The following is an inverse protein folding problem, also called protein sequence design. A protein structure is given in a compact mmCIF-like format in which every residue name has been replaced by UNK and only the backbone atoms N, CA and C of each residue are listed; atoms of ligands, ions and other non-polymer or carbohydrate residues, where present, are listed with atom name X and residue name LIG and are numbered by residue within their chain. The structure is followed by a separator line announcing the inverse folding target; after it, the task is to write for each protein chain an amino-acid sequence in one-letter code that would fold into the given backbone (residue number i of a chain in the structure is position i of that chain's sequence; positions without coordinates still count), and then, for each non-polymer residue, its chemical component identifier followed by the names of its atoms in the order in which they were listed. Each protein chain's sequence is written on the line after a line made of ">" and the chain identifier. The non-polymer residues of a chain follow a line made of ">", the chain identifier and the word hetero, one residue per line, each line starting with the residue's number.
data_IF_007042646680
#
_entry.id   IF_007042646680
#
_cell.length_a   1.000
_cell.length_b   1.000
_cell.length_c   1.000
_cell.angle_alpha   90.00
_cell.angle_beta   90.00
_cell.angle_gamma   90.00
#
_symmetry.space_group_name_H-M   'P 1'
#
loop_
_entity.id
_entity.type
_entity.pdbx_description
1 polymer ?
#
# COMPACT_ATOMS: atom_id res chain seq x y z
N UNK A 1 74.58 8.70 37.27
CA UNK A 1 74.17 10.02 37.55
C UNK A 1 73.69 10.50 35.98
N UNK A 2 72.09 10.28 35.88
CA UNK A 2 70.91 11.11 35.72
C UNK A 2 71.34 12.75 35.43
N UNK A 3 70.60 13.05 33.70
CA UNK A 3 69.51 12.68 33.59
C UNK A 3 69.28 13.05 31.84
N UNK A 4 68.02 12.50 31.31
CA UNK A 4 67.95 12.73 30.13
C UNK A 4 67.67 14.25 29.36
N UNK A 5 67.85 14.12 28.00
CA UNK A 5 67.23 14.89 27.28
C UNK A 5 67.05 14.81 25.92
N UNK A 6 65.90 14.55 25.48
CA UNK A 6 65.17 14.15 24.69
C UNK A 6 65.09 15.07 22.72
N UNK A 7 65.53 14.72 22.31
CA UNK A 7 64.82 15.83 20.82
C UNK A 7 63.62 14.87 19.76
N UNK A 8 63.01 15.44 19.39
CA UNK A 8 61.30 16.07 19.18
C UNK A 8 61.86 15.62 17.52
N UNK A 9 61.50 14.81 16.83
CA UNK A 9 61.59 14.22 15.52
C UNK A 9 59.97 14.67 15.22
N UNK A 10 59.70 15.84 14.56
CA UNK A 10 58.41 16.72 13.89
C UNK A 10 57.99 16.03 12.80
N UNK A 11 57.71 14.26 12.91
CA UNK A 11 57.05 14.18 11.26
C UNK A 11 55.47 14.67 11.16
N UNK A 12 55.49 15.89 10.11
CA UNK A 12 54.19 15.92 10.01
C UNK A 12 53.33 14.94 8.66
N UNK A 13 52.08 14.53 9.41
CA UNK A 13 51.65 13.55 8.45
C UNK A 13 50.34 14.19 8.36
N UNK A 14 50.45 14.92 6.99
CA UNK A 14 49.35 15.47 6.42
C UNK A 14 48.23 14.45 5.57
N UNK A 15 46.95 14.31 6.80
CA UNK A 15 46.28 13.57 6.37
C UNK A 15 45.25 14.35 5.17
N UNK A 16 45.44 13.87 4.05
CA UNK A 16 44.86 14.19 3.17
C UNK A 16 43.01 13.91 3.36
N UNK A 17 42.11 14.17 3.55
CA UNK A 17 40.89 14.30 3.71
C UNK A 17 40.37 14.31 2.07
N UNK A 18 39.95 13.00 1.75
CA UNK A 18 39.47 12.46 0.57
C UNK A 18 38.01 12.55 1.13
N UNK A 19 37.31 13.79 0.27
CA UNK A 19 35.83 13.81 0.60
C UNK A 19 35.66 12.55 -0.73
N UNK A 20 34.66 11.82 -0.32
CA UNK A 20 34.22 10.91 -1.13
C UNK A 20 32.57 10.97 -1.43
N UNK A 21 32.46 12.12 -2.34
CA UNK A 21 31.32 12.45 -2.81
C UNK A 21 30.36 11.42 -2.90
N UNK A 22 29.23 11.42 -1.91
CA UNK A 22 27.63 10.46 -2.31
C UNK A 22 27.35 10.62 -3.11
N UNK A 23 27.34 10.59 -4.72
CA UNK A 23 26.53 10.79 -5.74
C UNK A 23 24.84 10.35 -5.16
N UNK A 24 24.78 11.13 -4.36
CA UNK A 24 22.92 10.57 -4.25
C UNK A 24 22.04 11.05 -5.78
N UNK A 25 22.42 9.80 -6.92
CA UNK A 25 21.66 10.15 -8.01
C UNK A 25 19.99 10.49 -7.84
N UNK A 26 19.88 11.50 -8.00
CA UNK A 26 18.34 11.42 -7.86
C UNK A 26 17.63 10.35 -8.61
N UNK A 27 17.17 9.39 -8.45
CA UNK A 27 16.45 8.67 -8.97
C UNK A 27 15.36 9.07 -10.14
N UNK A 28 15.44 9.15 -11.34
CA UNK A 28 14.34 9.28 -11.94
C UNK A 28 12.67 9.13 -11.65
N UNK A 29 11.88 9.62 -10.78
CA UNK A 29 10.89 9.27 -10.21
C UNK A 29 10.03 8.65 -11.32
N UNK A 30 10.37 7.30 -11.41
CA UNK A 30 9.21 6.56 -12.11
C UNK A 30 8.32 6.57 -11.57
N UNK A 31 6.83 7.10 -11.87
CA UNK A 31 5.63 7.49 -11.14
C UNK A 31 5.28 6.82 -10.72
N UNK A 32 5.05 5.99 -9.30
CA UNK A 32 4.81 5.02 -8.52
C UNK A 32 3.37 4.92 -8.47
N UNK A 33 3.40 2.89 -8.43
CA UNK A 33 2.06 2.72 -8.84
C UNK A 33 0.98 3.03 -8.08
N UNK A 34 1.35 3.18 -6.59
CA UNK A 34 0.59 3.34 -5.60
C UNK A 34 1.47 4.62 -5.00
N UNK A 35 0.56 5.41 -4.39
CA UNK A 35 1.41 6.44 -3.57
C UNK A 35 0.09 7.07 -2.84
N UNK A 36 1.09 7.33 -1.63
CA UNK A 36 0.03 8.26 -0.74
C UNK A 36 -0.41 9.69 -1.11
N UNK A 37 -1.47 10.24 -1.01
CA UNK A 37 -2.23 11.25 -1.58
C UNK A 37 -3.47 11.60 -0.57
N UNK A 38 -4.20 12.89 -1.62
CA UNK A 38 -5.05 13.11 -0.33
C UNK A 38 -6.64 12.52 -1.54
N UNK A 39 -7.94 12.36 -0.58
CA UNK A 39 -8.81 12.09 -1.19
C UNK A 39 -10.20 12.46 -0.40
N UNK A 40 -11.02 13.24 -0.91
CA UNK A 40 -12.35 13.74 -0.11
C UNK A 40 -12.23 13.95 1.54
N UNK A 41 -10.83 15.01 1.46
CA UNK A 41 -10.06 15.27 2.92
C UNK A 41 -9.58 14.61 3.72
N UNK A 42 -9.23 13.47 3.12
CA UNK A 42 -8.90 12.31 3.82
C UNK A 42 -7.25 12.05 3.52
N UNK A 43 -6.14 11.10 4.04
CA UNK A 43 -5.07 10.83 3.39
C UNK A 43 -5.42 9.43 3.06
N UNK A 44 -4.94 8.89 1.75
CA UNK A 44 -5.41 7.26 0.75
C UNK A 44 -4.66 7.21 0.21
N UNK A 45 -4.51 5.57 0.29
CA UNK A 45 -3.61 5.61 -0.76
C UNK A 45 -4.24 4.90 -1.86
N UNK A 46 -3.32 5.79 -3.06
CA UNK A 46 -3.95 5.92 -4.67
C UNK A 46 -3.51 5.10 -5.10
N UNK A 47 -3.90 4.45 -6.29
CA UNK A 47 -3.31 3.14 -7.47
C UNK A 47 -2.97 4.80 -8.42
N UNK A 48 -1.93 4.87 -9.16
CA UNK A 48 -2.27 5.67 -10.79
C UNK A 48 -2.61 4.59 -11.23
N UNK A 49 -2.86 4.82 -12.55
CA UNK A 49 -3.29 3.92 -13.39
C UNK A 49 -3.13 4.54 -15.37
N UNK A 50 -3.69 4.17 -15.90
CA UNK A 50 -3.88 4.58 -17.38
C UNK A 50 -5.11 5.41 -17.57
N UNK A 51 -5.58 4.91 -16.50
CA UNK A 51 -7.29 5.76 -16.43
C UNK A 51 -7.45 6.66 -15.63
N UNK A 52 -6.67 7.00 -15.14
CA UNK A 52 -6.35 8.04 -13.92
C UNK A 52 -6.31 7.55 -12.42
N UNK A 53 -6.05 8.72 -11.38
CA UNK A 53 -5.47 8.16 -10.18
C UNK A 53 -6.97 7.65 -9.47
N UNK A 54 -6.75 6.47 -8.70
CA UNK A 54 -8.04 6.12 -7.89
C UNK A 54 -7.99 5.49 -6.52
N UNK A 55 -8.43 5.76 -5.41
CA UNK A 55 -8.53 6.15 -4.35
C UNK A 55 -8.44 4.65 -3.89
N UNK A 56 -7.87 3.39 -3.40
CA UNK A 56 -8.21 2.18 -2.95
C UNK A 56 -8.35 2.05 -1.77
N UNK A 57 -7.68 2.76 -0.60
CA UNK A 57 -7.51 2.73 0.93
C UNK A 57 -7.91 4.40 1.50
N UNK A 58 -8.70 4.48 2.58
CA UNK A 58 -8.79 5.92 2.98
C UNK A 58 -8.49 5.51 4.66
N UNK A 59 -7.34 6.48 4.86
CA UNK A 59 -6.88 6.56 6.06
C UNK A 59 -7.77 7.94 6.98
N UNK A 60 -8.72 6.94 7.84
CA UNK A 60 -9.54 8.01 8.81
C UNK A 60 -9.32 7.49 10.20
N UNK A 61 -9.43 6.46 10.27
CA UNK A 61 -8.99 5.92 11.99
C UNK A 61 -8.12 6.31 12.54
N UNK A 62 -8.13 7.33 13.80
CA UNK A 62 -7.53 7.93 14.54
C UNK A 62 -6.69 7.42 15.48
N UNK A 63 -7.40 6.53 16.44
CA UNK A 63 -6.79 5.65 17.42
C UNK A 63 -5.84 5.39 17.40
N UNK A 64 -5.22 4.85 16.40
CA UNK A 64 -3.51 4.11 16.54
C UNK A 64 -2.59 5.42 17.52
N UNK A 65 -2.11 4.40 18.28
CA UNK A 65 -1.19 5.00 19.14
C UNK A 65 -0.21 5.92 18.21
N UNK A 66 0.91 6.64 19.09
CA UNK A 66 1.59 7.37 17.67
C UNK A 66 2.93 6.12 17.98
N UNK A 67 3.39 6.29 16.56
CA UNK A 67 3.38 7.52 16.10
C UNK A 67 2.24 6.98 14.65
N UNK A 68 1.73 6.16 14.49
CA UNK A 68 0.60 5.50 13.82
C UNK A 68 -0.66 6.45 13.35
N UNK A 69 -0.36 8.35 12.67
CA UNK A 69 -1.32 8.54 12.52
C UNK A 69 -2.17 8.17 10.86
N UNK A 70 -3.36 8.53 10.79
CA UNK A 70 -3.36 8.42 9.18
C UNK A 70 -2.92 9.06 7.71
N UNK A 71 -1.94 10.19 8.71
CA UNK A 71 -0.89 10.55 7.57
C UNK A 71 0.43 9.40 7.18
N UNK A 72 1.10 8.95 8.49
CA UNK A 72 1.94 8.03 8.11
C UNK A 72 1.40 6.87 7.91
N UNK A 73 0.52 6.11 7.97
CA UNK A 73 -0.02 5.08 7.97
C UNK A 73 -0.18 4.98 6.42
N UNK A 74 -0.51 5.93 5.35
CA UNK A 74 -0.66 6.27 4.41
C UNK A 74 0.56 5.64 3.32
N UNK A 75 1.37 7.16 3.70
CA UNK A 75 2.68 6.90 3.55
C UNK A 75 3.39 5.59 3.82
N UNK A 76 3.65 4.94 4.74
CA UNK A 76 3.94 3.28 5.09
C UNK A 76 3.54 2.82 4.36
N UNK A 77 2.29 2.45 3.83
CA UNK A 77 1.54 1.67 3.66
C UNK A 77 1.41 1.41 1.93
N UNK A 78 1.56 2.78 1.16
CA UNK A 78 1.00 3.03 -0.08
C UNK A 78 3.08 2.47 -0.32
N UNK A 79 4.03 2.83 0.26
CA UNK A 79 5.40 2.79 -0.06
C UNK A 79 5.26 0.61 -0.24
N UNK A 80 4.35 0.10 0.74
CA UNK A 80 4.49 -1.42 0.86
C UNK A 80 3.80 -2.06 -0.27
N UNK A 81 2.75 -1.52 -0.85
CA UNK A 81 1.95 -1.76 -1.82
C UNK A 81 3.38 -1.69 -3.27
N UNK A 82 3.93 -0.33 -3.43
CA UNK A 82 4.75 -0.25 -4.51
C UNK A 82 5.79 -1.27 -4.37
N UNK A 83 6.04 -1.69 -3.48
CA UNK A 83 7.38 -2.54 -3.18
C UNK A 83 6.80 -4.10 -3.81
N UNK A 84 5.50 -4.41 -2.63
CA UNK A 84 4.57 -5.62 -3.44
C UNK A 84 5.04 -5.77 -5.05
N UNK A 85 4.29 -4.46 -5.52
CA UNK A 85 4.40 -4.22 -6.98
C UNK A 85 5.18 -4.37 -7.91
N UNK A 86 6.25 -3.60 -7.87
CA UNK A 86 7.40 -3.25 -8.58
C UNK A 86 8.24 -4.74 -8.09
N UNK A 87 7.93 -5.51 -6.99
CA UNK A 87 8.42 -7.06 -7.08
C UNK A 87 7.77 -8.38 -7.87
N UNK A 88 6.46 -7.66 -8.47
CA UNK A 88 5.70 -8.61 -8.75
C UNK A 88 4.89 -9.82 -8.13
N UNK A 89 4.85 -9.13 -6.75
CA UNK A 89 4.04 -10.13 -5.35
C UNK A 89 2.46 -9.90 -5.40
N UNK A 90 2.42 -8.29 -5.60
CA UNK A 90 1.23 -7.84 -5.22
C UNK A 90 0.23 -8.75 -6.36
N UNK A 91 -0.19 -9.60 -5.95
CA UNK A 91 -1.36 -10.45 -7.01
C UNK A 91 -2.61 -9.96 -6.19
N UNK A 92 -2.88 -11.35 -5.44
CA UNK A 92 -3.69 -11.27 -4.54
C UNK A 92 -3.68 -10.49 -3.00
N UNK A 93 -4.96 -10.50 -2.14
CA UNK A 93 -4.61 -9.46 -0.85
C UNK A 93 -5.84 -10.41 -0.12
N UNK A 94 -5.23 -10.65 1.06
CA UNK A 94 -6.81 -12.06 1.55
C UNK A 94 -6.32 -11.46 3.21
N UNK A 95 -7.30 -11.69 4.07
CA UNK A 95 -7.54 -11.53 5.63
C UNK A 95 -6.46 -12.71 6.26
N UNK A 96 -5.86 -12.45 6.63
CA UNK A 96 -5.16 -13.37 7.61
C UNK A 96 -4.13 -12.85 9.31
N UNK A 97 -3.52 -13.65 9.69
CA UNK A 97 -3.49 -13.46 11.31
C UNK A 97 -1.55 -13.19 11.11
N UNK A 98 -0.75 -12.19 11.96
CA UNK A 98 0.46 -12.83 11.96
C UNK A 98 0.49 -12.39 13.01
N UNK A 99 0.68 -13.69 13.81
CA UNK A 99 0.56 -13.77 15.40
C UNK A 99 -0.37 -13.25 16.04
N UNK A 100 -1.03 -12.56 16.70
CA UNK A 100 -2.36 -12.38 17.36
C UNK A 100 -3.02 -11.05 16.66
N UNK A 101 -2.25 -10.27 15.33
CA UNK A 101 -2.52 -8.81 15.13
C UNK A 101 -2.91 -9.16 13.88
N UNK A 102 -4.65 -9.14 13.79
CA UNK A 102 -5.53 -9.50 12.04
C UNK A 102 -4.58 -7.94 11.87
N UNK A 103 -4.40 -8.92 10.00
CA UNK A 103 -3.51 -8.37 8.98
C UNK A 103 -4.68 -8.34 8.22
N UNK A 104 -4.20 -7.39 6.50
CA UNK A 104 -4.16 -8.01 5.31
C UNK A 104 -3.16 -8.00 4.82
N UNK A 105 -2.52 -9.31 4.03
CA UNK A 105 -1.24 -10.16 3.36
C UNK A 105 -1.62 -10.03 2.44
N UNK A 106 -0.09 -10.40 1.74
CA UNK A 106 -0.22 -10.70 -0.20
C UNK A 106 -0.51 -12.50 -0.01
N UNK A 107 -1.01 -13.04 -1.22
CA UNK A 107 -0.30 -13.99 -1.75
C UNK A 107 -0.16 -14.27 -3.34
N UNK A 108 0.47 -15.28 -3.19
CA UNK A 108 1.23 -15.62 -4.47
C UNK A 108 -0.40 -15.91 -5.36
N UNK A 109 -1.18 -17.11 -4.92
CA UNK A 109 -2.54 -17.12 -6.10
C UNK A 109 -3.68 -17.40 -4.81
N UNK A 110 -4.29 -17.92 -5.78
CA UNK A 110 -6.08 -17.44 -5.04
C UNK A 110 -5.82 -19.20 -4.24
N UNK A 111 -5.94 -19.58 -2.94
CA UNK A 111 -6.11 -20.32 -2.43
C UNK A 111 -4.73 -20.50 -2.02
N UNK A 112 -3.73 -19.32 -1.99
CA UNK A 112 -2.69 -19.51 -1.17
C UNK A 112 -3.24 -18.57 0.40
N UNK A 113 -1.83 -19.39 1.01
CA UNK A 113 -0.71 -18.72 2.58
C UNK A 113 -0.74 -16.90 2.24
N UNK A 114 -0.92 -16.43 3.41
CA UNK A 114 0.13 -14.80 3.55
C UNK A 114 1.03 -15.06 2.87
N UNK A 115 2.14 -14.93 2.26
CA UNK A 115 3.58 -14.67 2.32
C UNK A 115 4.21 -14.53 3.65
N UNK A 116 5.47 -15.15 3.99
CA UNK A 116 6.08 -14.99 5.42
C UNK A 116 6.29 -13.53 5.30
N UNK A 117 7.23 -12.59 4.47
CA UNK A 117 7.00 -11.27 4.57
C UNK A 117 6.02 -10.52 3.68
N UNK A 118 4.54 -11.03 3.71
CA UNK A 118 3.66 -10.70 3.24
C UNK A 118 2.20 -9.47 3.66
N UNK A 119 2.70 -9.04 4.89
CA UNK A 119 2.33 -7.89 5.65
C UNK A 119 1.97 -6.66 4.76
N UNK A 120 0.44 -6.63 3.95
CA UNK A 120 0.30 -5.08 3.17
C UNK A 120 -0.25 -4.07 4.48
N UNK A 121 -0.97 -4.48 5.68
CA UNK A 121 -1.68 -3.86 6.50
C UNK A 121 -2.12 -4.11 7.99
N UNK A 122 -1.42 -3.67 8.92
CA UNK A 122 -2.29 -4.17 10.18
C UNK A 122 -3.23 -3.12 10.33
N UNK A 123 -4.15 -4.34 11.03
CA UNK A 123 -5.15 -3.51 11.41
C UNK A 123 -5.39 -3.56 13.13
N UNK A 124 -6.57 -2.73 13.90
CA UNK A 124 -6.77 -2.77 15.00
C UNK A 124 -7.51 -3.96 15.46
N UNK A 125 -6.47 -4.53 16.76
CA UNK A 125 -7.32 -5.53 17.34
C UNK A 125 -8.70 -5.77 17.34
N UNK A 126 -9.05 -6.60 17.28
CA UNK A 126 -10.52 -7.24 17.86
C UNK A 126 -11.32 -6.49 16.77
N UNK A 127 -10.90 -6.28 15.05
CA UNK A 127 -11.22 -6.12 13.86
C UNK A 127 -11.51 -7.38 13.31
N UNK A 128 -12.18 -7.64 12.46
CA UNK A 128 -12.52 -8.82 11.93
C UNK A 128 -11.54 -8.48 10.16
N UNK A 129 -10.71 -9.28 10.14
CA UNK A 129 -9.55 -8.60 8.78
C UNK A 129 -10.45 -9.05 7.63
N UNK A 130 -11.52 -10.46 7.74
CA UNK A 130 -12.38 -10.69 6.47
C UNK A 130 -13.47 -9.22 5.92
N UNK A 131 -13.59 -8.96 7.04
CA UNK A 131 -14.81 -7.96 6.91
C UNK A 131 -14.00 -6.68 6.10
N UNK A 132 -13.09 -6.02 6.57
CA UNK A 132 -12.09 -5.03 6.30
C UNK A 132 -12.21 -5.47 4.99
N UNK A 133 -11.21 -6.40 4.71
CA UNK A 133 -10.99 -7.28 2.82
C UNK A 133 -12.44 -6.91 1.70
N UNK A 134 -13.52 -6.93 2.44
CA UNK A 134 -14.87 -6.46 1.89
C UNK A 134 -15.17 -5.13 1.73
N UNK A 135 -14.87 -4.36 2.79
CA UNK A 135 -14.73 -2.94 2.64
C UNK A 135 -14.11 -2.09 1.85
N UNK A 136 -12.59 -2.76 1.72
CA UNK A 136 -11.96 -2.28 0.98
C UNK A 136 -12.69 -2.15 -0.59
N UNK A 137 -13.48 -3.00 -1.04
CA UNK A 137 -14.04 -3.21 -2.40
C UNK A 137 -15.06 -2.40 -2.46
N UNK A 138 -15.79 -2.05 -1.13
CA UNK A 138 -17.36 -1.60 -1.36
C UNK A 138 -17.07 -0.12 -1.78
N UNK A 139 -16.07 0.50 -0.97
CA UNK A 139 -15.65 1.94 -0.68
C UNK A 139 -14.36 2.31 -2.80
N UNK A 140 -13.94 1.72 -2.80
CA UNK A 140 -12.95 1.91 -4.28
C UNK A 140 -13.73 2.30 -5.60
N UNK A 141 -15.20 2.43 -5.42
CA UNK A 141 -16.10 3.18 -6.31
C UNK A 141 -16.92 4.37 -6.00
N UNK A 142 -16.75 5.68 -5.99
CA UNK A 142 -17.05 7.36 -5.97
C UNK A 142 -18.55 6.92 -5.78
N UNK A 143 -19.00 7.66 -4.19
CA UNK A 143 -19.78 8.07 -4.00
C UNK A 143 -21.34 6.65 -3.76
N UNK A 144 -21.89 6.58 -2.57
CA UNK A 144 -22.77 6.03 -2.34
C UNK A 144 -22.22 4.12 -2.23
N UNK A 145 -22.00 4.03 -0.52
CA UNK A 145 -21.81 2.59 0.01
C UNK A 145 -22.58 1.61 -1.01
N UNK A 146 -22.08 1.07 -1.80
CA UNK A 146 -23.15 -0.40 -2.29
C UNK A 146 -22.71 -1.59 -1.81
N UNK A 147 -23.54 -1.86 -0.73
CA UNK A 147 -23.82 -3.40 0.07
C UNK A 147 -23.59 -4.13 -0.80
N UNK A 148 -22.77 -5.07 -1.42
CA UNK A 148 -22.58 -6.31 -1.93
C UNK A 148 -23.54 -7.44 -1.22
N UNK A 149 -24.41 -6.91 -1.87
CA UNK A 149 -25.49 -8.30 -1.89
C UNK A 149 -24.38 -9.69 -2.09
N UNK A 150 -24.06 -10.72 -1.54
CA UNK A 150 -23.83 -11.58 -1.65
C UNK A 150 -24.26 -12.64 -2.29
N UNK A 151 -25.05 -12.60 -3.79
CA UNK A 151 -25.79 -13.18 -4.74
C UNK A 151 -24.83 -13.73 -5.40
N UNK A 152 -24.65 -15.23 -5.93
CA UNK A 152 -24.27 -16.14 -6.52
C UNK A 152 -24.24 -15.17 -8.13
N UNK A 153 -24.84 -14.55 -8.12
CA UNK A 153 -25.55 -14.38 -9.56
C UNK A 153 -25.13 -12.81 -10.01
N UNK A 154 -24.22 -12.23 -9.84
CA UNK A 154 -23.73 -10.89 -10.22
C UNK A 154 -22.09 -11.54 -9.89
N UNK A 155 -21.68 -11.68 -10.90
CA UNK A 155 -19.87 -11.60 -10.93
C UNK A 155 -19.38 -10.73 -10.40
N UNK A 156 -19.08 -10.39 -9.14
CA UNK A 156 -17.69 -9.40 -9.25
C UNK A 156 -16.49 -10.40 -8.80
N UNK A 157 -15.73 -10.05 -10.13
CA UNK A 157 -14.98 -11.05 -10.60
C UNK A 157 -13.11 -10.84 -9.79
N UNK A 158 -13.81 -9.40 -8.90
CA UNK A 158 -12.59 -9.03 -8.53
C UNK A 158 -12.27 -10.47 -7.12
N UNK A 159 -12.95 -10.85 -6.30
CA UNK A 159 -13.02 -11.64 -5.48
C UNK A 159 -12.94 -13.21 -5.62
N UNK A 160 -12.13 -14.26 -5.41
CA UNK A 160 -12.47 -15.07 -4.98
C UNK A 160 -12.34 -15.84 -4.20
N UNK A 161 -13.40 -16.95 -3.84
CA UNK A 161 -13.64 -17.81 -2.48
C UNK A 161 -12.77 -18.86 -2.37
N UNK A 162 -11.79 -19.70 -1.67
CA UNK A 162 -11.29 -20.87 -1.44
C UNK A 162 -11.49 -21.46 -0.05
N UNK A 163 -12.00 -22.68 -0.08
CA UNK A 163 -12.30 -22.90 1.38
C UNK A 163 -13.02 -21.95 2.07
N UNK A 164 -12.58 -21.53 3.00
CA UNK A 164 -12.91 -20.18 4.40
C UNK A 164 -12.39 -18.79 4.21
N UNK A 165 -11.67 -19.02 3.22
CA UNK A 165 -10.94 -17.36 2.97
C UNK A 165 -11.34 -16.87 1.23
N UNK A 166 -10.91 -15.46 1.57
CA UNK A 166 -11.47 -14.55 -0.18
C UNK A 166 -10.13 -14.07 0.08
N UNK A 167 -9.97 -13.67 -2.00
CA UNK A 167 -8.94 -13.24 -1.88
C UNK A 167 -9.35 -12.15 -3.32
N UNK A 168 -8.80 -10.72 -2.93
CA UNK A 168 -8.92 -9.93 -3.61
C UNK A 168 -7.65 -9.76 -4.71
N UNK A 169 -8.61 -10.12 -6.11
CA UNK A 169 -7.15 -9.97 -6.87
C UNK A 169 -6.98 -8.21 -7.57
N UNK A 170 -5.58 -8.21 -7.38
CA UNK A 170 -4.99 -6.44 -7.31
C UNK A 170 -5.12 -5.87 -9.08
N UNK A 171 -5.19 -7.17 -9.91
CA UNK A 171 -5.31 -7.12 -11.49
C UNK A 171 -6.84 -6.18 -11.71
N UNK A 172 -7.39 -6.81 -11.30
CA UNK A 172 -9.00 -6.67 -11.39
C UNK A 172 -9.69 -5.44 -10.85
N UNK A 173 -9.24 -5.04 -9.39
CA UNK A 173 -9.29 -4.20 -8.66
C UNK A 173 -9.33 -3.13 -9.54
N UNK A 174 -7.80 -2.85 -10.22
CA UNK A 174 -7.18 -2.04 -10.94
C UNK A 174 -7.83 -1.54 -12.23
N UNK A 175 -8.01 -2.55 -12.82
CA UNK A 175 -9.42 -2.78 -13.92
C UNK A 175 -10.75 -1.75 -13.59
N UNK A 176 -11.01 -2.35 -13.04
CA UNK A 176 -12.84 -2.75 -12.37
C UNK A 176 -12.45 -1.19 -12.08
N UNK A 177 -13.01 0.13 -13.27
CA UNK A 177 -13.57 1.43 -13.44
C UNK A 177 -13.98 1.93 -14.75
N UNK A 178 -14.91 0.39 -15.17
CA UNK A 178 -15.37 1.05 -15.89
C UNK A 178 -17.03 0.41 -16.20
N UNK A 179 -17.65 0.23 -15.12
CA UNK A 179 -19.29 0.47 -15.01
C UNK A 179 -19.46 1.12 -13.68
N UNK A 180 -18.43 2.60 -14.57
CA UNK A 180 -19.58 4.04 -14.40
C UNK A 180 -20.53 3.97 -15.11
N UNK A 181 -22.08 3.56 -14.91
CA UNK A 181 -22.93 3.72 -15.77
C UNK A 181 -22.98 4.04 -17.22
N UNK A 182 -22.73 3.36 -18.33
CA UNK A 182 -22.75 3.89 -19.18
C UNK A 182 -23.83 4.92 -19.48
N UNK A 183 -23.93 6.27 -19.38
CA UNK A 183 -25.10 6.73 -19.37
C UNK A 183 -25.90 6.13 -20.88
N UNK A 184 -26.93 5.59 -20.94
CA UNK A 184 -27.57 4.91 -22.05
C UNK A 184 -27.56 6.06 -23.11
N UNK A 185 -26.95 5.23 -24.32
CA UNK A 185 -26.88 6.25 -25.54
C UNK A 185 -28.56 7.21 -25.69
N UNK A 186 -28.49 8.21 -25.47
CA UNK A 186 -30.11 9.07 -26.08
C UNK A 186 -30.03 9.93 -24.46
N UNK A 187 -29.30 9.98 -23.48
CA UNK A 187 -29.56 10.39 -22.30
C UNK A 187 -28.63 12.25 -22.06
N UNK A 188 -29.11 12.74 -22.12
CA UNK A 188 -28.42 14.00 -21.55
C UNK A 188 -27.78 13.96 -20.53
N UNK A 189 -26.56 14.60 -20.53
CA UNK A 189 -25.34 14.40 -19.28
C UNK A 189 -26.31 15.10 -17.85
N UNK A 190 -26.96 15.55 -17.98
CA UNK A 190 -27.50 16.39 -16.44
C UNK A 190 -28.69 15.10 -15.89
N UNK A 191 -29.10 14.25 -16.73
CA UNK A 191 -30.09 12.96 -16.23
C UNK A 191 -28.95 11.63 -15.34
N UNK A 192 -27.77 12.15 -15.92
CA UNK A 192 -26.62 11.48 -15.49
C UNK A 192 -25.78 11.76 -14.05
#
# INVERSE_FOLDING_TARGET
>A
MRFSLFTQVLSVIALTLSSTAINVQPSYAQKEKFFCGMSRGNPATIVNTNRGNKPIISWVYTAFPPPWTPQQRCEEISDRFNRFYQNGTLKFIRAGEFGRQPVLCVASYSGGSCLPDGVLVTLARGTNPQLILYRLLNKSVGGGGKIIELTDNKSNNVISNVGNASYLDVQKLISEGSESEKCPSGLPMWEC
#
